data_IF_818358052056
#
_entry.id   IF_818358052056
#
_cell.length_a   1.000
_cell.length_b   1.000
_cell.length_c   1.000
_cell.angle_alpha   90.00
_cell.angle_beta   90.00
_cell.angle_gamma   90.00
#
_symmetry.space_group_name_H-M   'P 1'
#
loop_
_entity.id
_entity.type
_entity.pdbx_description
1 polymer ?
#
# COMPACT_ATOMS: atom_id res chain seq x y z
N UNK A 1 10.05 9.75 7.63
CA UNK A 1 9.97 9.63 9.05
C UNK A 1 9.76 8.54 9.82
N UNK A 2 10.63 7.57 10.43
CA UNK A 2 10.30 6.02 10.67
C UNK A 2 10.24 6.36 12.16
N UNK A 3 8.71 6.33 12.57
CA UNK A 3 8.65 5.97 13.77
C UNK A 3 9.11 4.99 14.47
N UNK A 4 10.10 5.13 15.05
CA UNK A 4 11.11 4.21 16.00
C UNK A 4 9.86 3.45 17.26
N UNK A 5 9.38 2.04 17.03
CA UNK A 5 8.63 1.64 17.87
C UNK A 5 9.26 1.15 19.00
N UNK A 6 9.62 1.62 20.13
CA UNK A 6 10.29 1.68 21.44
C UNK A 6 8.93 0.18 22.09
N UNK A 7 9.45 -1.33 22.63
CA UNK A 7 8.42 -1.34 23.61
C UNK A 7 8.49 -0.94 24.78
N UNK A 8 7.61 -0.41 25.27
CA UNK A 8 7.70 -0.09 26.81
C UNK A 8 8.20 -1.29 27.79
N UNK A 9 9.12 -1.22 28.18
CA UNK A 9 9.52 -2.32 29.52
C UNK A 9 8.98 -1.67 30.50
N UNK A 10 8.01 -2.08 31.57
CA UNK A 10 8.15 -1.72 32.78
C UNK A 10 9.20 -1.07 33.48
N UNK A 11 9.50 0.08 34.58
CA UNK A 11 10.57 0.88 35.05
C UNK A 11 10.51 -0.33 36.25
N UNK A 12 11.79 -0.81 35.94
CA UNK A 12 12.28 -0.79 37.67
C UNK A 12 13.51 0.25 37.61
N UNK A 13 13.28 1.10 38.48
CA UNK A 13 13.81 1.73 39.22
C UNK A 13 15.41 1.32 39.45
N UNK A 14 16.45 1.74 39.62
CA UNK A 14 18.24 1.40 40.52
C UNK A 14 18.87 2.61 39.26
N UNK A 15 19.58 3.22 39.69
CA UNK A 15 20.59 3.97 39.33
C UNK A 15 21.80 3.74 38.47
N UNK A 16 22.60 3.91 37.96
CA UNK A 16 23.72 3.93 37.88
C UNK A 16 24.04 4.18 35.92
N UNK A 17 25.39 5.29 36.75
CA UNK A 17 26.50 6.17 35.76
C UNK A 17 26.82 5.89 33.98
N UNK A 18 26.78 7.12 33.45
CA UNK A 18 26.91 7.79 32.00
C UNK A 18 28.60 6.20 31.64
N UNK A 19 28.59 6.16 30.59
CA UNK A 19 29.57 5.31 29.76
C UNK A 19 29.65 3.84 29.67
N UNK A 20 29.45 3.37 28.47
CA UNK A 20 29.88 2.07 28.11
C UNK A 20 29.12 1.91 26.28
N UNK A 21 29.67 1.73 25.50
CA UNK A 21 29.14 1.24 24.10
C UNK A 21 29.34 -0.26 24.51
N UNK A 22 27.82 -0.70 24.04
CA UNK A 22 27.09 -1.86 24.33
C UNK A 22 27.27 -2.65 23.18
N UNK A 23 27.61 -3.81 22.85
CA UNK A 23 27.68 -4.70 21.92
C UNK A 23 26.53 -4.45 20.55
N UNK A 24 26.66 -4.41 19.66
CA UNK A 24 25.74 -4.28 18.10
C UNK A 24 24.60 -5.35 18.43
N UNK A 25 23.87 -5.51 19.51
CA UNK A 25 22.22 -6.33 20.13
C UNK A 25 22.30 -6.91 17.99
N UNK A 26 21.94 -7.72 18.04
CA UNK A 26 20.74 -8.27 16.64
C UNK A 26 19.69 -8.23 17.11
N UNK A 27 19.35 -6.72 16.33
CA UNK A 27 17.78 -6.46 16.15
C UNK A 27 16.81 -7.23 15.48
N UNK A 28 16.34 -8.37 16.40
CA UNK A 28 15.70 -9.18 15.76
C UNK A 28 14.40 -8.67 14.98
N UNK A 29 13.95 -9.16 13.71
CA UNK A 29 13.60 -7.85 12.90
C UNK A 29 12.01 -8.16 13.03
N UNK A 30 11.16 -6.68 13.72
CA UNK A 30 9.64 -6.59 13.82
C UNK A 30 9.01 -7.28 12.77
N UNK A 31 8.35 -8.39 13.28
CA UNK A 31 7.62 -8.84 12.09
C UNK A 31 6.36 -8.06 11.64
N UNK A 32 6.19 -7.60 10.69
CA UNK A 32 4.79 -6.89 10.27
C UNK A 32 3.51 -7.33 11.10
N UNK A 33 3.17 -6.67 11.88
CA UNK A 33 2.06 -7.12 12.70
C UNK A 33 0.80 -7.63 11.68
N UNK A 34 0.74 -6.68 10.30
CA UNK A 34 -0.43 -6.81 9.78
C UNK A 34 0.58 -7.20 8.14
N UNK A 35 0.25 -8.63 7.85
CA UNK A 35 0.61 -8.96 6.38
C UNK A 35 -0.28 -8.71 4.99
N UNK A 36 -1.11 -8.61 5.82
CA UNK A 36 -2.92 -8.47 5.00
C UNK A 36 -3.74 -7.20 4.85
N UNK A 37 -3.39 -6.30 3.74
CA UNK A 37 -4.21 -4.84 3.76
C UNK A 37 -5.19 -4.67 4.11
N UNK A 38 -6.26 -5.35 3.94
CA UNK A 38 -7.58 -5.84 4.33
C UNK A 38 -7.93 -5.29 5.54
N UNK A 39 -6.83 -6.48 6.54
CA UNK A 39 -7.15 -6.96 7.77
C UNK A 39 -5.99 -5.16 8.52
N UNK A 40 -5.30 -4.92 7.69
CA UNK A 40 -4.81 -3.36 8.23
C UNK A 40 -5.56 -2.67 8.55
N UNK A 41 -6.52 -2.00 6.90
CA UNK A 41 -7.42 -0.88 6.69
C UNK A 41 -7.98 -0.91 7.76
N UNK A 42 -9.04 -2.40 7.90
CA UNK A 42 -10.12 -2.37 8.88
C UNK A 42 -9.56 -2.34 10.28
N UNK A 43 -8.25 -2.59 11.07
CA UNK A 43 -8.08 -2.01 11.92
C UNK A 43 -7.58 -0.41 12.15
N UNK A 44 -7.17 0.08 11.43
CA UNK A 44 -7.14 1.22 11.15
C UNK A 44 -8.58 2.06 11.25
N UNK A 45 -9.81 1.88 10.99
CA UNK A 45 -11.04 2.26 10.85
C UNK A 45 -11.74 2.73 9.61
N UNK A 46 -10.71 2.04 8.81
CA UNK A 46 -10.52 3.27 7.44
C UNK A 46 -12.08 2.12 6.51
N UNK A 47 -12.41 2.67 5.90
CA UNK A 47 -13.69 1.98 4.74
C UNK A 47 -13.16 1.90 2.98
N UNK A 48 -11.46 2.62 3.06
CA UNK A 48 -11.54 2.74 1.53
C UNK A 48 -9.77 2.49 2.13
N UNK A 49 -8.93 1.95 0.91
CA UNK A 49 -7.73 1.76 0.87
C UNK A 49 -7.44 2.71 -0.32
N UNK A 50 -6.50 3.51 -0.26
CA UNK A 50 -6.01 4.33 -1.71
C UNK A 50 -4.61 4.32 -1.44
N UNK A 51 -4.42 3.32 -1.88
CA UNK A 51 -2.44 2.92 -2.54
C UNK A 51 -1.99 3.15 -3.90
N UNK A 52 -0.71 2.91 -3.85
CA UNK A 52 -0.43 2.89 -5.16
C UNK A 52 -0.80 2.16 -6.13
N UNK A 53 -0.98 1.74 -7.54
CA UNK A 53 -1.58 0.53 -8.14
C UNK A 53 -1.12 -0.84 -7.91
N UNK A 54 -0.10 -0.49 -7.71
CA UNK A 54 0.88 -1.73 -7.86
C UNK A 54 0.41 -2.37 -6.27
N UNK A 55 0.32 -1.96 -5.57
CA UNK A 55 -0.19 -2.48 -4.05
C UNK A 55 -1.76 -3.76 -4.98
N UNK A 56 -2.76 -3.19 -5.59
CA UNK A 56 -3.78 -3.89 -5.82
C UNK A 56 -3.76 -5.09 -6.72
N UNK A 57 -2.28 -5.13 -7.77
CA UNK A 57 -2.29 -5.91 -8.57
C UNK A 57 -1.81 -7.30 -8.66
N UNK A 58 -2.48 -8.39 -8.48
CA UNK A 58 -1.40 -9.55 -7.86
C UNK A 58 -0.48 -10.16 -9.65
N UNK A 59 -0.73 -9.70 -10.54
CA UNK A 59 -0.39 -10.58 -11.79
C UNK A 59 0.54 -9.02 -12.74
N UNK A 60 1.17 -8.59 -11.69
CA UNK A 60 2.34 -7.47 -11.96
C UNK A 60 3.47 -8.64 -12.56
N UNK A 61 4.10 -7.97 -13.85
CA UNK A 61 5.07 -7.96 -14.24
C UNK A 61 7.00 -7.81 -13.50
N UNK A 62 7.54 -7.32 -14.27
CA UNK A 62 8.71 -6.59 -13.61
C UNK A 62 9.12 -5.72 -14.77
N UNK A 63 8.86 -4.47 -14.53
CA UNK A 63 9.69 -3.18 -15.79
C UNK A 63 10.32 -1.97 -14.77
N UNK A 64 11.32 -2.28 -15.44
CA UNK A 64 12.20 -1.03 -14.25
C UNK A 64 11.86 0.11 -15.21
N UNK A 65 11.70 1.44 -14.46
CA UNK A 65 11.35 2.22 -14.75
C UNK A 65 12.22 4.00 -13.86
N UNK A 66 12.48 4.88 -14.56
CA UNK A 66 13.16 6.04 -13.55
C UNK A 66 11.88 6.30 -12.93
N UNK A 67 10.31 6.68 -13.47
CA UNK A 67 8.52 6.95 -13.04
C UNK A 67 8.69 5.58 -11.98
N UNK A 68 8.55 6.13 -10.80
CA UNK A 68 7.64 5.27 -9.75
C UNK A 68 6.20 4.48 -10.78
N UNK A 69 5.29 5.64 -10.80
CA UNK A 69 4.16 5.11 -11.27
C UNK A 69 4.14 4.05 -12.09
N UNK A 70 5.37 3.83 -12.98
CA UNK A 70 5.28 3.08 -14.42
C UNK A 70 5.88 1.90 -14.05
N UNK A 71 6.23 1.67 -12.61
CA UNK A 71 6.86 0.28 -12.16
C UNK A 71 6.29 -1.03 -12.24
N UNK A 72 6.72 -2.17 -12.19
CA UNK A 72 6.16 -3.53 -12.16
C UNK A 72 7.46 -4.05 -10.78
N UNK A 73 6.51 -4.72 -10.04
CA UNK A 73 7.51 -6.00 -9.22
C UNK A 73 6.54 -6.53 -8.46
N UNK A 74 6.40 -8.07 -8.53
CA UNK A 74 5.43 -8.98 -7.82
C UNK A 74 5.75 -8.45 -6.10
N UNK A 75 6.59 -7.80 -5.77
CA UNK A 75 7.20 -7.77 -4.47
C UNK A 75 6.24 -6.61 -3.78
N UNK A 76 5.43 -5.76 -4.47
CA UNK A 76 5.13 -4.70 -4.77
C UNK A 76 3.25 -5.16 -4.00
N UNK A 77 2.85 -6.00 -4.46
CA UNK A 77 1.52 -6.82 -4.38
C UNK A 77 1.79 -6.85 -2.63
N UNK A 78 0.72 -6.83 -1.82
CA UNK A 78 0.45 -7.26 -0.69
C UNK A 78 -0.94 -7.65 -0.18
N UNK A 79 -1.94 -7.49 -1.51
CA UNK A 79 -2.87 -8.68 -0.90
C UNK A 79 -4.03 -8.17 0.55
N UNK A 80 -5.06 -8.78 0.22
CA UNK A 80 -6.26 -9.46 -1.06
C UNK A 80 -5.99 -8.83 -1.95
N UNK A 81 -6.59 -9.54 -3.37
CA UNK A 81 -6.76 -8.37 -4.40
C UNK A 81 -7.97 -7.70 -4.92
N UNK A 82 -8.35 -6.60 -5.52
CA UNK A 82 -9.29 -5.37 -5.39
C UNK A 82 -10.84 -6.69 -5.13
N UNK A 83 -11.22 -7.54 -5.70
CA UNK A 83 -12.63 -8.67 -5.22
C UNK A 83 -12.53 -9.00 -4.44
N UNK A 84 -11.78 -9.10 -3.53
CA UNK A 84 -11.65 -10.01 -1.93
C UNK A 84 -11.60 -8.70 -1.08
N UNK A 85 -11.19 -7.33 -1.57
CA UNK A 85 -11.25 -6.63 -0.36
C UNK A 85 -12.50 -6.07 -0.13
N UNK A 86 -13.24 -5.83 -1.74
CA UNK A 86 -14.50 -4.96 -1.67
C UNK A 86 -15.26 -6.52 -0.95
N UNK A 87 -15.37 -7.43 -1.72
CA UNK A 87 -16.52 -8.60 -1.09
C UNK A 87 -16.41 -9.04 0.08
N UNK A 88 -15.12 -9.30 0.66
CA UNK A 88 -14.88 -10.11 2.44
C UNK A 88 -14.46 -8.77 2.96
N UNK A 89 -13.81 -7.61 2.82
CA UNK A 89 -13.57 -6.63 3.66
C UNK A 89 -14.58 -5.47 3.67
N UNK A 90 -15.38 -5.80 2.57
CA UNK A 90 -16.27 -4.29 2.64
C UNK A 90 -15.58 -2.73 2.39
N UNK A 91 -14.21 -3.17 1.46
CA UNK A 91 -13.52 -2.05 1.76
C UNK A 91 -13.75 -1.41 0.11
N UNK A 92 -13.62 -0.08 0.08
CA UNK A 92 -13.40 0.72 -1.53
C UNK A 92 -11.78 0.67 -1.46
N UNK A 93 -11.68 0.54 -3.36
CA UNK A 93 -10.59 0.73 -3.79
C UNK A 93 -10.24 1.60 -4.77
N UNK A 94 -9.56 2.82 -4.36
CA UNK A 94 -9.06 4.38 -5.20
C UNK A 94 -7.51 4.47 -5.32
N UNK A 95 -6.77 3.53 -6.16
CA UNK A 95 -5.42 4.43 -6.24
C UNK A 95 -5.14 6.05 -6.39
N UNK A 96 -3.98 6.27 -6.16
CA UNK A 96 -3.14 6.98 -6.70
C UNK A 96 -1.99 7.04 -7.30
N UNK A 97 -0.96 7.85 -7.74
CA UNK A 97 -1.86 9.26 -8.68
C UNK A 97 -1.72 8.11 -10.02
N UNK A 98 -2.77 7.96 -10.49
CA UNK A 98 -2.67 7.46 -12.36
C UNK A 98 -2.94 8.08 -13.15
N UNK A 99 -1.85 8.89 -14.34
CA UNK A 99 -1.83 9.73 -15.27
C UNK A 99 -1.30 9.05 -16.40
N UNK A 100 -1.10 7.53 -16.46
CA UNK A 100 -0.91 7.22 -17.77
C UNK A 100 -2.24 6.32 -18.45
N UNK A 101 -2.20 6.71 -19.19
CA UNK A 101 -3.63 5.81 -20.24
C UNK A 101 -3.74 3.88 -19.50
N UNK A 102 -2.61 3.74 -20.05
CA UNK A 102 -1.86 2.10 -19.93
C UNK A 102 -2.47 1.35 -18.46
N UNK A 103 -1.99 2.57 -17.41
CA UNK A 103 -1.58 1.97 -16.05
C UNK A 103 -3.29 2.11 -15.94
N UNK A 104 -4.41 3.45 -16.31
CA UNK A 104 -5.84 3.79 -15.96
C UNK A 104 -6.77 2.58 -16.28
N UNK A 105 -6.23 1.97 -17.67
CA UNK A 105 -7.01 1.04 -18.32
C UNK A 105 -6.90 -0.45 -17.55
N UNK A 106 -5.60 -0.80 -16.68
CA UNK A 106 -5.22 -1.55 -16.21
C UNK A 106 -6.00 -1.80 -15.23
N UNK A 107 -5.97 -0.50 -14.05
CA UNK A 107 -6.83 -0.52 -12.81
C UNK A 107 -8.37 -0.23 -12.83
N UNK A 108 -9.24 0.10 -14.04
CA UNK A 108 -10.10 -0.31 -14.58
C UNK A 108 -10.49 -1.95 -14.61
N UNK A 109 -9.88 -2.69 -15.25
CA UNK A 109 -9.78 -4.04 -15.37
C UNK A 109 -9.64 -4.95 -14.46
N UNK A 110 -8.85 -4.15 -13.39
CA UNK A 110 -8.42 -4.81 -11.90
C UNK A 110 -10.11 -4.66 -11.09
N UNK A 111 -11.03 -3.45 -11.65
CA UNK A 111 -12.35 -3.11 -10.72
C UNK A 111 -12.10 -2.43 -9.60
N UNK A 112 -11.27 -1.49 -9.74
CA UNK A 112 -11.34 -0.69 -8.95
C UNK A 112 -12.26 0.08 -8.88
N UNK A 113 -12.64 1.26 -7.19
CA UNK A 113 -13.97 2.04 -6.94
C UNK A 113 -13.94 2.93 -7.49
N UNK A 114 -13.08 3.40 -7.97
CA UNK A 114 -12.37 5.15 -8.81
C UNK A 114 -11.04 5.24 -8.52
N UNK A 115 -10.46 6.29 -9.35
CA UNK A 115 -8.68 6.39 -9.83
C UNK A 115 -8.88 8.26 -9.20
N UNK A 116 -7.79 8.42 -8.46
CA UNK A 116 -7.25 9.43 -8.51
C UNK A 116 -6.57 10.11 -9.58
N UNK A 117 -6.12 10.99 -10.03
CA UNK A 117 -5.34 11.26 -11.34
C UNK A 117 -5.19 12.62 -11.35
N UNK A 118 -3.78 13.16 -11.62
CA UNK A 118 -3.53 14.78 -12.62
C UNK A 118 -3.99 15.57 -13.80
N UNK A 119 -4.64 13.93 -14.54
CA UNK A 119 -5.17 14.12 -15.97
C UNK A 119 -6.68 13.80 -15.52
N UNK A 120 -7.64 14.98 -14.93
CA UNK A 120 -8.98 13.81 -15.14
C UNK A 120 -9.89 13.81 -16.63
N UNK A 121 -9.07 14.44 -17.57
CA UNK A 121 -9.81 14.69 -19.31
C UNK A 121 -9.23 13.11 -19.61
N UNK A 122 -7.69 12.95 -19.37
CA UNK A 122 -7.34 11.69 -20.09
C UNK A 122 -8.44 10.31 -18.81
N UNK A 123 -8.70 10.56 -17.94
CA UNK A 123 -9.04 9.47 -17.68
C UNK A 123 -10.73 9.66 -17.76
N UNK A 124 -11.82 10.37 -17.85
CA UNK A 124 -13.04 10.16 -18.29
C UNK A 124 -12.70 10.16 -19.86
N UNK A 125 -11.65 9.86 -21.08
CA UNK A 125 -11.23 9.63 -22.00
C UNK A 125 -11.17 7.79 -22.15
N UNK A 126 -10.34 7.66 -21.20
CA UNK A 126 -10.35 6.04 -21.26
C UNK A 126 -11.77 5.06 -20.40
N UNK A 127 -12.44 6.07 -19.47
CA UNK A 127 -13.70 5.62 -18.91
C UNK A 127 -14.58 5.42 -19.94
N UNK A 128 -14.95 6.49 -20.74
CA UNK A 128 -15.65 6.07 -21.78
C UNK A 128 -15.26 4.94 -22.82
N UNK A 129 -14.27 5.09 -23.32
CA UNK A 129 -13.92 3.92 -24.07
C UNK A 129 -14.08 2.01 -23.16
N UNK A 130 -14.26 2.49 -22.28
CA UNK A 130 -15.31 1.28 -21.11
C UNK A 130 -16.08 1.14 -20.79
N UNK A 131 -17.28 1.90 -21.76
CA UNK A 131 -18.13 2.02 -21.33
C UNK A 131 -19.42 2.79 -19.78
N UNK A 132 -18.53 3.35 -19.13
CA UNK A 132 -18.29 4.05 -17.97
C UNK A 132 -19.51 5.25 -18.53
N UNK A 133 -20.09 5.85 -17.77
CA UNK A 133 -20.89 6.72 -18.13
C UNK A 133 -21.49 7.88 -16.75
#
# INVERSE_FOLDING_TARGET
>A
MVTGCRRRTPLRSTSRRIGAVGPRGRRTPCRRKYQDLGKLTRAAGAGTVSANWQVHDPKQGTVASTDWYLRENPAYFHGPDVRTLQTRDKLKVIPYTVDDATVMQRVIDLGVDGIITDDPGLLVSVAMRNGLR
#
